data_IF_534549543162
#
_entry.id   IF_534549543162
#
_cell.length_a   1.000
_cell.length_b   1.000
_cell.length_c   1.000
_cell.angle_alpha   90.00
_cell.angle_beta   90.00
_cell.angle_gamma   90.00
#
_symmetry.space_group_name_H-M   'P 1'
#
loop_
_entity.id
_entity.type
_entity.pdbx_description
1 polymer ?
#
# COMPACT_ATOMS: atom_id res chain seq x y z
N UNK A 1 -11.70 -25.03 -11.64
CA UNK A 1 -11.96 -23.34 -11.60
C UNK A 1 -10.64 -23.00 -10.76
N UNK A 2 -10.42 -21.91 -10.95
CA UNK A 2 -9.19 -21.22 -10.91
C UNK A 2 -9.62 -20.59 -9.44
N UNK A 3 -8.93 -20.72 -8.72
CA UNK A 3 -9.42 -19.39 -7.32
C UNK A 3 -9.01 -18.04 -7.55
N UNK A 4 -9.93 -17.05 -7.09
CA UNK A 4 -9.23 -16.15 -7.13
C UNK A 4 -8.49 -15.20 -6.36
N UNK A 5 -7.39 -14.72 -6.62
CA UNK A 5 -6.16 -14.00 -6.65
C UNK A 5 -6.24 -12.75 -6.28
N UNK A 6 -5.50 -11.85 -5.48
CA UNK A 6 -5.50 -10.88 -5.22
C UNK A 6 -3.58 -10.38 -5.11
N UNK A 7 -3.05 -10.14 -5.82
CA UNK A 7 -1.63 -9.58 -5.65
C UNK A 7 -1.73 -8.18 -5.05
N UNK A 8 -0.75 -7.60 -4.02
CA UNK A 8 -0.52 -6.34 -3.49
C UNK A 8 0.78 -6.03 -4.02
N UNK A 9 0.74 -5.46 -5.40
CA UNK A 9 1.93 -4.34 -5.77
C UNK A 9 2.64 -3.36 -5.06
N UNK A 10 2.52 -2.69 -4.41
CA UNK A 10 2.46 -1.21 -3.86
C UNK A 10 1.69 -0.67 -2.79
N UNK A 11 2.00 0.26 -2.13
CA UNK A 11 1.12 1.35 -1.17
C UNK A 11 2.27 2.70 -1.55
N UNK A 12 1.12 3.33 -1.88
CA UNK A 12 0.97 4.38 -2.26
C UNK A 12 0.99 5.76 -1.16
N UNK A 13 2.04 6.40 -0.62
CA UNK A 13 1.12 7.29 0.33
C UNK A 13 1.38 8.61 -0.26
N UNK A 14 -0.13 9.21 0.04
CA UNK A 14 -0.63 10.87 -0.88
C UNK A 14 -0.54 12.02 0.14
N UNK A 15 0.09 12.57 -0.08
CA UNK A 15 0.03 13.90 1.09
C UNK A 15 -0.03 15.05 0.01
N UNK A 16 -0.45 16.19 0.61
CA UNK A 16 -0.86 17.43 -0.20
C UNK A 16 0.30 17.91 -0.79
N UNK A 17 1.51 18.62 0.27
CA UNK A 17 2.77 18.84 0.51
C UNK A 17 3.65 18.50 -0.32
N UNK A 18 3.75 17.08 -0.46
CA UNK A 18 4.53 16.42 -1.05
C UNK A 18 3.92 15.47 -2.11
N UNK A 19 5.47 15.01 -2.69
CA UNK A 19 5.28 13.92 -4.07
C UNK A 19 4.77 13.21 -3.26
N UNK A 20 4.09 12.33 -4.31
CA UNK A 20 3.56 10.85 -3.87
C UNK A 20 4.90 9.89 -3.53
N UNK A 21 4.77 9.02 -2.31
CA UNK A 21 5.64 8.34 -1.61
C UNK A 21 5.31 6.69 -2.53
N UNK A 22 5.80 6.10 -3.23
CA UNK A 22 5.37 4.88 -3.72
C UNK A 22 6.33 3.89 -3.04
N UNK A 23 5.73 2.49 -2.57
CA UNK A 23 6.59 1.47 -1.70
C UNK A 23 5.76 0.37 -2.45
N UNK A 24 7.11 -0.10 -3.64
CA UNK A 24 6.68 -1.69 -3.64
C UNK A 24 6.35 -2.72 -2.56
N UNK A 25 5.52 -3.69 -2.73
CA UNK A 25 5.97 -4.84 -1.32
C UNK A 25 6.67 -5.94 -2.35
N UNK A 26 7.56 -6.58 -1.52
CA UNK A 26 7.84 -6.43 -0.14
C UNK A 26 8.72 -4.93 0.16
N UNK A 27 8.22 -4.25 1.07
CA UNK A 27 8.79 -2.79 1.29
C UNK A 27 10.40 -2.76 1.73
N UNK A 28 10.83 -1.80 1.23
CA UNK A 28 12.20 -2.24 1.15
C UNK A 28 12.66 -1.03 2.53
N UNK A 29 12.93 -1.03 3.52
CA UNK A 29 13.81 -0.24 4.37
C UNK A 29 14.81 0.56 4.10
N UNK A 30 15.16 1.87 4.84
CA UNK A 30 16.10 2.71 3.96
C UNK A 30 17.26 2.51 5.01
N UNK A 31 18.24 2.76 5.44
CA UNK A 31 19.49 2.63 6.29
C UNK A 31 19.05 2.53 7.85
N UNK A 32 18.21 3.49 8.03
CA UNK A 32 17.42 3.35 9.53
C UNK A 32 16.41 2.20 9.63
N UNK A 33 16.02 1.27 8.72
CA UNK A 33 15.38 0.32 9.19
C UNK A 33 13.85 0.73 8.55
N UNK A 34 13.54 1.92 8.12
CA UNK A 34 12.13 2.17 7.88
C UNK A 34 11.79 2.06 6.52
N UNK A 35 10.51 1.82 6.11
CA UNK A 35 9.81 1.96 5.43
C UNK A 35 9.80 3.25 4.41
N UNK A 36 9.51 3.90 5.27
CA UNK A 36 8.87 5.56 5.39
C UNK A 36 9.14 6.37 6.17
N UNK A 37 8.58 7.82 6.48
CA UNK A 37 8.20 8.44 7.28
C UNK A 37 7.25 9.44 7.02
N UNK A 38 6.79 9.67 7.53
CA UNK A 38 5.52 10.86 8.21
C UNK A 38 5.79 11.74 9.07
N UNK A 39 5.44 13.20 8.74
CA UNK A 39 5.90 14.27 9.54
C UNK A 39 4.69 14.50 10.18
N UNK A 40 4.88 14.88 11.50
CA UNK A 40 4.15 14.93 12.72
C UNK A 40 2.76 15.80 12.49
N UNK A 41 1.73 16.02 12.65
CA UNK A 41 0.47 16.21 12.16
C UNK A 41 0.08 16.27 10.43
N UNK A 42 0.77 15.59 10.12
CA UNK A 42 0.95 15.49 8.41
C UNK A 42 -0.56 14.76 7.64
N UNK A 43 -1.42 15.39 6.94
CA UNK A 43 -2.72 14.50 6.77
C UNK A 43 -1.59 14.15 5.10
N UNK A 44 -2.20 12.43 5.04
CA UNK A 44 -2.29 11.82 4.27
C UNK A 44 -3.26 10.46 3.90
N UNK A 45 -3.20 10.22 3.01
CA UNK A 45 -3.65 8.81 2.61
C UNK A 45 -3.22 7.90 1.62
N UNK A 46 -3.50 6.80 2.45
CA UNK A 46 -2.68 5.51 1.59
C UNK A 46 -3.67 4.65 0.34
N UNK A 47 -2.96 4.64 -0.74
CA UNK A 47 -3.44 4.11 -1.76
C UNK A 47 -2.88 3.09 -2.50
N UNK A 48 -3.66 1.65 -2.06
CA UNK A 48 -3.46 0.35 -2.58
C UNK A 48 -3.55 0.07 -3.86
N UNK A 49 -1.70 -0.41 -4.68
CA UNK A 49 -2.00 -0.80 -6.04
C UNK A 49 -2.41 -2.31 -5.93
N UNK A 50 -3.19 -3.20 -6.60
CA UNK A 50 -2.79 -4.48 -6.70
C UNK A 50 -3.63 -4.94 -7.97
N UNK A 51 -3.43 -6.41 -8.14
CA UNK A 51 -3.53 -6.51 -9.68
C UNK A 51 -4.82 -8.12 -8.64
N UNK A 52 -6.01 -8.05 -9.29
CA UNK A 52 -7.23 -9.16 -9.24
C UNK A 52 -7.08 -10.25 -10.58
N UNK A 53 -6.85 -11.45 -10.49
CA UNK A 53 -6.35 -12.64 -11.28
C UNK A 53 -7.51 -13.64 -10.86
N UNK A 54 -7.53 -14.70 -11.86
CA UNK A 54 -7.97 -15.57 -12.39
C UNK A 54 -9.82 -15.42 -12.34
N UNK A 55 -10.36 -15.05 -11.12
CA UNK A 55 -12.27 -14.70 -10.84
C UNK A 55 -12.32 -13.71 -10.16
N UNK A 56 -13.94 -12.87 -9.93
CA UNK A 56 -13.52 -11.76 -9.07
C UNK A 56 -13.59 -11.66 -7.82
N UNK A 57 -13.37 -11.24 -7.12
CA UNK A 57 -13.01 -10.93 -5.89
C UNK A 57 -13.92 -10.31 -5.05
N UNK A 58 -14.67 -10.65 -4.20
CA UNK A 58 -15.95 -9.60 -3.42
C UNK A 58 -15.31 -9.79 -1.86
N UNK A 59 -15.72 -8.29 -1.38
CA UNK A 59 -15.48 -8.21 0.00
C UNK A 59 -14.20 -8.11 0.21
N UNK A 60 -12.72 -7.32 -0.24
CA UNK A 60 -11.96 -7.13 -0.51
C UNK A 60 -11.69 -6.05 0.87
N UNK A 61 -11.00 -6.24 1.89
CA UNK A 61 -11.14 -4.91 3.41
C UNK A 61 -9.56 -5.15 3.65
N UNK A 62 -9.44 -3.82 3.54
CA UNK A 62 -7.84 -3.48 4.04
C UNK A 62 -8.17 -3.15 5.71
N UNK A 63 -7.10 -3.87 6.77
CA UNK A 63 -7.25 -3.29 8.44
C UNK A 63 -5.71 -3.31 8.19
N UNK A 64 -5.58 -2.42 9.63
CA UNK A 64 -4.33 -1.51 9.63
C UNK A 64 -3.97 -1.52 11.40
N UNK A 65 -3.09 -2.06 11.62
CA UNK A 65 -3.37 -2.02 13.07
C UNK A 65 -1.76 -1.59 13.66
N UNK A 66 -2.22 -0.57 14.12
CA UNK A 66 -0.89 0.70 14.43
C UNK A 66 -0.42 0.32 15.92
#
# INVERSE_FOLDING_TARGET
>A
NLEPEVKVLSLTILSPDRPDLELPIPFMPNSKGYAFALKDGSRYRLKFTFLVSNNIVSGLKYTNTV
#
